data_IF_959905170770
#
_entry.id   IF_959905170770
#
_cell.length_a   1.000
_cell.length_b   1.000
_cell.length_c   1.000
_cell.angle_alpha   90.00
_cell.angle_beta   90.00
_cell.angle_gamma   90.00
#
_symmetry.space_group_name_H-M   'P 1'
#
loop_
_entity.id
_entity.type
_entity.pdbx_description
1 polymer ?
#
# COMPACT_ATOMS: atom_id res chain seq x y z
N UNK A 1 -1.96 10.51 9.43
CA UNK A 1 -1.38 9.05 9.08
C UNK A 1 -1.63 7.51 10.27
N UNK A 2 -2.13 6.42 9.78
CA UNK A 2 -3.19 5.66 9.88
C UNK A 2 -1.86 4.75 10.97
N UNK A 3 -3.23 5.00 12.43
CA UNK A 3 -2.22 4.40 13.48
C UNK A 3 -1.31 3.15 13.43
N UNK A 4 -2.20 2.45 12.86
CA UNK A 4 -1.59 0.57 12.86
C UNK A 4 -0.59 0.30 11.57
N UNK A 5 -0.41 1.77 10.59
CA UNK A 5 0.91 1.18 9.26
C UNK A 5 2.06 1.15 10.37
N UNK A 6 1.96 1.94 11.38
CA UNK A 6 3.65 2.08 12.15
C UNK A 6 3.73 0.73 12.60
N UNK A 7 2.84 -0.11 12.86
CA UNK A 7 3.10 -1.50 13.15
C UNK A 7 3.20 -2.47 12.56
N UNK A 8 2.90 -2.12 11.42
CA UNK A 8 2.94 -3.17 10.35
C UNK A 8 4.55 -2.82 9.56
N UNK A 9 4.70 -2.03 9.54
CA UNK A 9 6.50 -1.53 8.96
C UNK A 9 7.15 -2.21 10.21
N UNK A 10 7.22 -2.00 11.25
CA UNK A 10 8.29 -2.80 12.32
C UNK A 10 8.14 -3.70 12.24
N UNK A 11 7.09 -4.38 11.98
CA UNK A 11 6.99 -5.85 11.97
C UNK A 11 7.30 -7.00 10.93
N UNK A 12 7.16 -5.94 9.83
CA UNK A 12 7.65 -6.04 8.31
C UNK A 12 8.12 -7.11 7.93
N UNK A 13 9.98 -7.31 8.68
CA UNK A 13 10.56 -7.99 8.27
C UNK A 13 10.07 -9.38 9.07
N UNK A 14 9.74 -9.81 9.67
CA UNK A 14 9.00 -10.68 10.60
C UNK A 14 7.93 -11.23 9.55
N UNK A 15 6.86 -10.25 9.38
CA UNK A 15 5.75 -10.53 8.38
C UNK A 15 6.21 -11.58 6.89
N UNK A 16 7.41 -10.80 6.82
CA UNK A 16 8.03 -11.38 5.38
C UNK A 16 9.03 -12.77 5.42
N UNK A 17 9.41 -12.64 6.62
CA UNK A 17 9.71 -13.71 6.83
C UNK A 17 8.62 -15.45 6.85
N UNK A 18 7.80 -15.18 7.90
CA UNK A 18 6.62 -16.14 8.18
C UNK A 18 6.01 -16.19 6.44
N UNK A 19 5.87 -15.07 5.95
CA UNK A 19 5.18 -15.48 4.55
C UNK A 19 6.31 -16.48 3.49
N UNK A 20 7.17 -16.01 3.88
CA UNK A 20 8.41 -16.88 2.93
C UNK A 20 8.36 -18.26 2.87
N UNK A 21 8.31 -18.79 4.40
CA UNK A 21 8.29 -19.69 4.96
C UNK A 21 6.73 -20.82 4.65
N UNK A 22 5.92 -19.86 3.45
CA UNK A 22 4.31 -20.69 3.89
C UNK A 22 4.02 -19.98 2.43
N UNK A 23 5.10 -19.63 1.77
CA UNK A 23 4.90 -18.62 0.18
C UNK A 23 3.86 -20.09 -0.61
N UNK A 24 4.20 -21.30 -0.74
CA UNK A 24 3.07 -22.40 -1.20
C UNK A 24 2.13 -21.97 -1.13
N UNK A 25 1.70 -22.19 0.14
CA UNK A 25 0.30 -22.10 0.94
C UNK A 25 -0.32 -20.34 0.63
N UNK A 26 0.30 -19.53 0.32
CA UNK A 26 -0.51 -18.28 0.54
C UNK A 26 -0.77 -17.74 1.72
N UNK A 27 -0.08 -17.52 2.99
CA UNK A 27 -0.79 -18.11 4.10
C UNK A 27 -1.38 -16.51 4.51
N UNK A 28 -2.58 -16.25 5.08
CA UNK A 28 -2.57 -14.79 5.49
C UNK A 28 -2.09 -14.50 6.73
N UNK A 29 -1.41 -12.96 6.78
CA UNK A 29 -0.54 -12.79 8.02
C UNK A 29 -1.70 -12.26 8.76
N UNK A 30 -1.43 -12.53 9.95
CA UNK A 30 -2.04 -11.45 11.61
C UNK A 30 -1.26 -11.04 12.21
N UNK A 31 -1.24 -9.74 12.37
CA UNK A 31 -0.79 -9.00 13.38
C UNK A 31 -1.87 -8.72 14.68
N UNK A 32 -1.46 -9.25 15.75
CA UNK A 32 -2.07 -9.63 17.05
C UNK A 32 -0.81 -7.90 17.59
N UNK A 33 -1.97 -6.77 18.07
CA UNK A 33 -1.19 -5.90 18.52
C UNK A 33 -0.89 -6.02 20.61
N UNK A 34 -2.21 -6.49 20.47
CA UNK A 34 -2.10 -6.61 22.23
C UNK A 34 -1.58 -7.79 22.31
N UNK A 35 -1.34 -8.96 21.78
CA UNK A 35 0.02 -9.67 21.71
C UNK A 35 1.13 -9.46 21.27
N UNK A 36 1.40 -8.71 20.88
CA UNK A 36 2.44 -8.24 19.84
C UNK A 36 2.98 -9.70 19.08
N UNK A 37 1.92 -10.12 18.57
CA UNK A 37 2.50 -11.39 17.64
C UNK A 37 2.15 -11.18 16.62
N UNK A 38 2.72 -11.96 15.18
CA UNK A 38 2.14 -12.19 14.10
C UNK A 38 2.73 -14.26 13.77
N UNK A 39 1.01 -14.02 13.23
CA UNK A 39 0.47 -15.34 12.98
C UNK A 39 0.37 -15.23 11.83
N UNK A 40 0.83 -16.51 11.09
CA UNK A 40 0.64 -17.02 9.68
C UNK A 40 -0.39 -17.87 9.55
N UNK A 41 -1.81 -17.68 8.86
CA UNK A 41 -3.11 -18.55 9.26
C UNK A 41 -3.23 -18.95 7.43
N UNK A 42 -3.10 -20.34 7.52
CA UNK A 42 -3.88 -20.74 5.92
C UNK A 42 -5.26 -20.01 5.74
N UNK A 43 -5.29 -19.71 4.57
CA UNK A 43 -6.67 -19.11 4.28
C UNK A 43 -7.97 -19.51 4.50
N UNK A 44 -7.89 -20.75 4.67
CA UNK A 44 -9.34 -21.84 4.93
C UNK A 44 -9.92 -21.69 6.58
N UNK A 45 -8.65 -22.17 7.36
CA UNK A 45 -8.86 -21.74 8.86
C UNK A 45 -9.43 -20.06 8.96
N UNK A 46 -8.89 -19.18 8.74
CA UNK A 46 -8.59 -17.95 8.98
C UNK A 46 -10.19 -17.30 8.46
N UNK A 47 -10.68 -17.90 6.95
CA UNK A 47 -12.24 -17.80 6.06
C UNK A 47 -13.01 -18.26 7.53
N UNK A 48 -13.17 -19.49 8.44
CA UNK A 48 -13.75 -19.58 9.37
C UNK A 48 -14.46 -19.16 10.10
N UNK A 49 -12.94 -18.41 10.97
CA UNK A 49 -13.32 -17.33 12.12
C UNK A 49 -13.84 -16.13 11.67
N UNK A 50 -13.74 -15.64 10.03
CA UNK A 50 -14.46 -14.28 9.76
C UNK A 50 -16.17 -14.54 9.65
N UNK A 51 -16.84 -13.62 9.87
CA UNK A 51 -18.69 -13.83 9.22
C UNK A 51 -18.38 -13.38 8.00
N UNK A 52 -20.19 -14.25 6.90
CA UNK A 52 -20.26 -14.13 6.08
C UNK A 52 -19.18 -12.85 5.14
N UNK A 53 -19.91 -11.72 5.52
CA UNK A 53 -19.22 -10.17 4.61
C UNK A 53 -17.55 -10.05 4.48
N UNK A 54 -17.27 -10.72 5.80
CA UNK A 54 -15.70 -10.53 5.84
C UNK A 54 -14.99 -11.55 5.11
N UNK A 55 -15.83 -12.68 5.21
CA UNK A 55 -15.23 -14.05 4.05
C UNK A 55 -15.07 -13.27 2.76
N UNK A 56 -16.15 -12.76 2.19
CA UNK A 56 -16.45 -12.39 0.55
C UNK A 56 -15.40 -11.04 0.70
N UNK A 57 -15.23 -10.15 1.58
CA UNK A 57 -13.94 -9.18 1.44
C UNK A 57 -12.42 -9.95 1.63
N UNK A 58 -12.24 -10.95 2.15
CA UNK A 58 -10.83 -11.66 2.19
C UNK A 58 -10.57 -12.54 1.05
N UNK A 59 -11.51 -13.20 0.23
CA UNK A 59 -11.43 -14.19 -0.78
C UNK A 59 -10.77 -12.97 -2.40
N UNK A 60 -11.79 -11.46 -1.92
CA UNK A 60 -11.27 -10.60 -2.87
C UNK A 60 -9.65 -10.16 -2.68
N UNK A 61 -9.79 -9.62 -1.76
CA UNK A 61 -8.62 -9.20 -1.06
C UNK A 61 -6.87 -10.18 -1.43
N UNK A 62 -7.36 -11.60 -1.54
CA UNK A 62 -6.64 -12.34 -1.45
C UNK A 62 -6.43 -13.02 -2.87
N UNK A 63 -7.36 -12.94 -3.80
CA UNK A 63 -7.61 -12.76 -5.49
C UNK A 63 -7.15 -11.78 -6.04
N UNK A 64 -7.02 -10.69 -5.09
CA UNK A 64 -6.50 -10.19 -5.98
C UNK A 64 -4.52 -9.63 -5.46
N UNK A 65 -4.42 -9.96 -4.62
CA UNK A 65 -2.82 -9.85 -3.88
C UNK A 65 -2.32 -11.35 -4.30
N UNK A 66 -2.53 -12.42 -4.59
CA UNK A 66 -2.35 -13.56 -5.49
C UNK A 66 -1.99 -12.77 -7.36
N UNK A 67 -2.79 -12.54 -7.94
CA UNK A 67 -2.73 -11.44 -8.79
C UNK A 67 -1.23 -10.12 -9.00
N UNK A 68 -0.96 -10.10 -7.98
CA UNK A 68 -0.42 -9.04 -8.29
C UNK A 68 1.06 -8.77 -7.13
N UNK A 69 0.95 -10.27 -6.70
CA UNK A 69 2.57 -10.34 -6.17
C UNK A 69 2.37 -9.85 -4.53
N UNK A 70 1.23 -9.63 -4.05
CA UNK A 70 0.87 -8.92 -2.68
C UNK A 70 0.49 -9.96 -1.76
N UNK A 71 1.12 -9.51 -0.35
CA UNK A 71 0.82 -10.15 1.07
C UNK A 71 -0.20 -9.04 1.38
N UNK A 72 -1.47 -10.00 1.53
CA UNK A 72 -2.75 -9.16 2.76
C UNK A 72 -1.88 -9.20 4.30
N UNK A 73 -2.04 -8.19 5.18
CA UNK A 73 -1.47 -7.85 6.52
C UNK A 73 -2.68 -7.53 7.08
N UNK A 74 -3.27 -8.67 7.92
CA UNK A 74 -4.48 -8.12 8.64
C UNK A 74 -3.72 -7.34 10.22
N UNK A 75 -4.10 -6.11 10.74
CA UNK A 75 -4.12 -6.07 11.86
C UNK A 75 -5.26 -6.15 13.18
N UNK A 76 -5.05 -6.66 13.87
CA UNK A 76 -6.13 -7.05 14.65
C UNK A 76 -6.19 -6.65 16.44
N UNK A 77 -7.00 -5.66 16.75
CA UNK A 77 -6.59 -5.23 17.41
C UNK A 77 -8.34 -5.69 17.85
N UNK A 78 -7.98 -6.15 19.22
CA UNK A 78 -8.97 -6.47 20.46
C UNK A 78 -9.14 -5.88 21.38
N UNK A 79 -8.73 -4.90 21.98
CA UNK A 79 -9.16 -3.42 22.38
C UNK A 79 -10.06 -2.90 22.29
N UNK A 80 -10.05 -2.18 20.46
CA UNK A 80 -11.06 -1.59 19.88
C UNK A 80 -11.62 -2.61 19.13
N UNK A 81 -11.89 -3.71 19.61
CA UNK A 81 -12.49 -4.53 18.32
C UNK A 81 -12.34 -4.38 16.97
N UNK A 82 -11.67 -4.13 16.34
CA UNK A 82 -11.06 -3.80 14.93
C UNK A 82 -10.43 -4.70 14.10
N UNK A 83 -10.61 -5.16 12.61
CA UNK A 83 -9.27 -5.72 12.17
C UNK A 83 -9.49 -4.75 10.95
N UNK A 84 -8.00 -5.00 10.73
CA UNK A 84 -7.74 -3.71 9.38
C UNK A 84 -7.15 -4.54 8.63
N UNK A 85 -7.48 -4.86 7.59
CA UNK A 85 -6.08 -5.15 6.57
C UNK A 85 -5.59 -4.29 5.45
N UNK A 86 -4.39 -4.36 5.07
CA UNK A 86 -3.19 -4.02 4.26
C UNK A 86 -2.77 -4.54 3.42
N UNK A 87 -2.75 -4.67 2.15
CA UNK A 87 -2.29 -4.95 1.01
C UNK A 87 -0.60 -4.34 0.87
N UNK A 88 0.52 -5.13 0.70
CA UNK A 88 1.11 -4.92 0.75
C UNK A 88 2.56 -5.35 -0.07
N UNK A 89 3.40 -4.80 -0.93
CA UNK A 89 3.71 -5.39 -2.15
C UNK A 89 5.08 -6.62 -1.33
N UNK A 90 4.84 -7.85 -2.10
CA UNK A 90 5.80 -8.64 -1.77
C UNK A 90 6.67 -8.17 -2.17
N UNK A 91 8.25 -8.08 -2.35
CA UNK A 91 9.66 -7.54 -2.74
C UNK A 91 10.01 -8.77 -3.68
N UNK A 92 9.54 -10.24 -3.93
CA UNK A 92 10.04 -10.53 -5.13
C UNK A 92 9.24 -10.01 -6.35
N UNK A 93 8.63 -9.35 -6.81
CA UNK A 93 7.96 -8.14 -7.53
C UNK A 93 8.46 -6.65 -7.29
N UNK A 94 9.25 -6.04 -6.55
CA UNK A 94 9.80 -4.96 -6.20
C UNK A 94 10.83 -4.09 -7.53
N UNK A 95 10.81 -4.60 -8.38
CA UNK A 95 12.10 -4.46 -9.66
C UNK A 95 11.04 -3.63 -10.78
N UNK A 96 9.13 -3.47 -10.41
CA UNK A 96 9.04 -2.57 -10.54
C UNK A 96 7.56 -1.94 -10.02
N UNK A 97 7.86 -0.69 -9.39
CA UNK A 97 6.75 0.55 -9.23
C UNK A 97 7.34 0.73 -7.54
N UNK A 98 8.32 1.32 -7.30
CA UNK A 98 8.50 2.53 -6.79
C UNK A 98 7.88 3.62 -7.02
N UNK A 99 6.20 4.10 -7.22
CA UNK A 99 5.74 5.70 -7.16
C UNK A 99 4.89 5.89 -6.10
N UNK A 100 5.36 5.96 -4.92
CA UNK A 100 5.12 6.19 -3.39
C UNK A 100 4.94 7.57 -4.05
N UNK A 101 3.19 7.79 -4.17
CA UNK A 101 2.56 9.01 -3.74
C UNK A 101 2.94 10.01 -2.92
N UNK A 102 3.41 11.36 -3.20
CA UNK A 102 3.00 12.57 -2.88
C UNK A 102 3.71 13.92 -3.48
N UNK A 103 3.09 14.98 -3.66
CA UNK A 103 1.57 15.82 -3.76
C UNK A 103 0.62 15.86 -4.73
N UNK A 104 -0.24 15.80 -4.69
CA UNK A 104 -1.02 16.64 -5.60
C UNK A 104 -0.80 18.29 -5.51
N UNK A 105 -0.23 18.43 -6.79
CA UNK A 105 0.13 19.87 -6.82
C UNK A 105 -0.98 20.44 -8.04
N UNK A 106 -1.92 21.23 -8.06
CA UNK A 106 -2.61 22.08 -8.70
C UNK A 106 -3.87 21.83 -9.35
N UNK A 107 -4.89 22.00 -8.59
CA UNK A 107 -6.59 22.52 -9.10
C UNK A 107 -6.29 23.84 -10.22
N UNK A 108 -6.53 23.46 -11.30
CA UNK A 108 -7.29 24.98 -11.64
C UNK A 108 -6.09 25.67 -12.61
N UNK A 109 -6.06 25.09 -14.06
CA UNK A 109 -5.73 25.68 -15.59
C UNK A 109 -7.17 26.94 -15.68
N UNK A 110 -6.80 28.38 -16.38
CA UNK A 110 -7.14 28.04 -17.68
C UNK A 110 -7.75 29.65 -17.26
N UNK A 111 -6.35 30.69 -18.16
CA UNK A 111 -7.05 31.45 -19.25
C UNK A 111 -6.20 31.82 -20.06
N UNK A 112 -6.14 31.64 -21.16
CA UNK A 112 -5.62 32.42 -22.49
C UNK A 112 -5.51 33.97 -22.60
N UNK A 113 -4.64 34.74 -22.53
CA UNK A 113 -4.62 35.45 -23.94
C UNK A 113 -2.82 35.95 -24.06
N UNK A 114 -3.16 35.60 -25.50
CA UNK A 114 -1.91 36.03 -26.43
C UNK A 114 -1.99 37.40 -26.51
N UNK A 115 -0.68 38.10 -26.14
CA UNK A 115 -0.22 39.38 -26.44
C UNK A 115 1.30 39.69 -26.79
N UNK A 116 1.69 39.98 -28.07
CA UNK A 116 3.03 40.29 -28.38
C UNK A 116 4.27 40.37 -27.85
N UNK A 117 5.27 40.65 -28.73
CA UNK A 117 6.53 40.83 -28.83
C UNK A 117 6.72 41.20 -30.32
N UNK A 118 6.82 43.15 -30.61
CA UNK A 118 8.13 43.07 -30.63
C UNK A 118 8.09 44.67 -30.38
N UNK A 119 9.41 45.24 -30.25
CA UNK A 119 10.49 46.70 -30.82
C UNK A 119 10.58 47.18 -29.37
N UNK A 120 12.18 47.13 -29.12
CA UNK A 120 12.66 48.00 -29.81
C UNK A 120 14.05 48.18 -29.12
N UNK A 121 15.44 47.84 -30.03
CA UNK A 121 16.77 49.30 -30.16
C UNK A 121 17.41 49.33 -29.15
N UNK A 122 18.46 49.04 -29.26
CA UNK A 122 20.34 50.12 -28.37
C UNK A 122 20.89 48.82 -28.78
N UNK A 123 22.29 48.75 -28.97
CA UNK A 123 22.98 49.71 -29.58
C UNK A 123 24.59 48.89 -30.19
N UNK A 124 24.53 49.74 -31.51
CA UNK A 124 26.18 49.48 -31.87
C UNK A 124 27.29 49.24 -31.24
N UNK A 125 28.85 48.73 -31.42
CA UNK A 125 29.61 49.72 -31.49
C UNK A 125 30.26 49.33 -32.72
N UNK A 126 30.84 50.50 -33.89
CA UNK A 126 31.49 50.22 -35.32
C UNK A 126 32.71 51.20 -34.31
N UNK A 127 33.95 51.04 -34.70
CA UNK A 127 35.48 51.70 -35.07
C UNK A 127 35.38 52.83 -33.66
#
# INVERSE_FOLDING_TARGET
MDEYWGYVQAWWPTVCRAYRDFEERKPVILIDINEAKVYAYPYNEFKQELSARSRDRLDEQQTQAQRNSEIVVFVRDELRKKLVSYNCPWERSASRQNSHTAPVRGHGGVRKKRTAPPQSRGRTPAD
#
